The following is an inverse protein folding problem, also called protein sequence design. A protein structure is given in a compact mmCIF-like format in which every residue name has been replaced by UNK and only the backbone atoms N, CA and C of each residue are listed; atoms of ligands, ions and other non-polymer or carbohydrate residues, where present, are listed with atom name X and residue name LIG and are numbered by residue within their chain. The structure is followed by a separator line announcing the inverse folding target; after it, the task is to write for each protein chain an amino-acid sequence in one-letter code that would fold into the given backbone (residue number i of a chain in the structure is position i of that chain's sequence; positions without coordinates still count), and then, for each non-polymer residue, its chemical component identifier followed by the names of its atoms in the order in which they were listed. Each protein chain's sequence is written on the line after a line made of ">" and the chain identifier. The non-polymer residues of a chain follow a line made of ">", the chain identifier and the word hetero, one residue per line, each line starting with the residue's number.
data_IF_629139125853
#
_entry.id   IF_629139125853
#
_cell.length_a   1.000
_cell.length_b   1.000
_cell.length_c   1.000
_cell.angle_alpha   90.00
_cell.angle_beta   90.00
_cell.angle_gamma   90.00
#
_symmetry.space_group_name_H-M   'P 1'
#
loop_
_entity.id
_entity.type
_entity.pdbx_description
1 polymer ?
#
# COMPACT_ATOMS: atom_id res chain seq x y z
N UNK A 1 31.04 -10.97 25.56
CA UNK A 1 30.41 -10.14 26.22
C UNK A 1 28.50 -11.36 25.76
N UNK A 2 28.25 -11.72 26.89
CA UNK A 2 27.52 -11.74 28.06
C UNK A 2 26.20 -11.62 28.22
N UNK A 3 25.76 -13.16 28.40
CA UNK A 3 24.56 -13.40 28.71
C UNK A 3 23.17 -12.49 28.51
N UNK A 4 22.26 -12.89 27.64
CA UNK A 4 20.95 -12.37 28.02
C UNK A 4 19.73 -13.33 28.85
N UNK A 5 20.04 -13.23 30.36
CA UNK A 5 19.03 -13.55 30.80
C UNK A 5 17.58 -12.81 30.55
N UNK A 6 16.91 -14.42 30.50
CA UNK A 6 15.29 -14.65 30.61
C UNK A 6 15.21 -14.38 31.91
N UNK A 7 14.15 -13.38 32.52
CA UNK A 7 13.55 -13.11 33.77
C UNK A 7 13.58 -12.21 34.20
N UNK A 8 12.40 -11.48 35.38
CA UNK A 8 12.59 -10.15 35.52
C UNK A 8 11.30 -8.99 34.92
N UNK A 9 10.59 -8.53 35.17
CA UNK A 9 9.71 -7.74 34.19
C UNK A 9 10.56 -6.58 33.78
N UNK A 10 10.72 -6.81 32.21
CA UNK A 10 11.28 -5.56 31.82
C UNK A 10 11.12 -4.51 31.70
N UNK A 11 10.36 -3.67 32.43
CA UNK A 11 10.07 -2.16 32.23
C UNK A 11 11.44 -1.45 31.39
N UNK A 12 10.87 -0.76 30.41
CA UNK A 12 12.19 -0.24 29.67
C UNK A 12 11.96 1.12 29.87
N UNK A 13 13.24 1.94 30.62
CA UNK A 13 13.25 3.05 31.36
C UNK A 13 12.57 4.50 30.14
N UNK A 14 13.06 4.16 29.37
CA UNK A 14 12.71 4.67 27.83
C UNK A 14 11.64 4.60 26.69
N UNK A 15 10.93 5.52 26.40
CA UNK A 15 10.08 5.12 24.83
C UNK A 15 11.63 5.26 24.11
N UNK A 16 10.98 4.13 22.74
CA UNK A 16 11.74 3.45 21.61
C UNK A 16 10.71 3.68 20.72
N UNK A 17 11.79 4.19 19.34
CA UNK A 17 11.22 4.24 18.34
C UNK A 17 11.12 3.03 17.58
N UNK A 18 9.67 2.24 16.87
CA UNK A 18 10.32 0.74 16.55
C UNK A 18 9.41 1.01 14.83
N UNK A 19 9.80 0.50 13.78
CA UNK A 19 9.89 0.90 12.64
C UNK A 19 8.48 -0.14 12.29
N UNK A 20 7.93 0.08 11.40
CA UNK A 20 6.58 -0.92 10.93
C UNK A 20 7.10 -2.46 11.35
N UNK A 21 6.13 -2.63 11.80
CA UNK A 21 6.27 -4.29 12.27
C UNK A 21 5.13 -4.75 11.09
N UNK A 22 5.71 -6.11 10.31
CA UNK A 22 4.94 -7.02 9.05
C UNK A 22 3.62 -7.21 10.26
N UNK A 23 2.60 -6.82 9.11
CA UNK A 23 0.87 -7.49 9.41
C UNK A 23 0.47 -6.97 8.60
N UNK A 24 -0.93 -7.33 8.60
CA UNK A 24 -2.36 -7.02 7.77
C UNK A 24 -3.13 -6.37 8.76
N UNK A 25 -3.43 -6.24 10.17
CA UNK A 25 -4.11 -4.98 10.66
C UNK A 25 -3.83 -3.99 10.58
N UNK A 26 -5.32 -3.06 11.49
CA UNK A 26 -5.38 -1.34 11.37
C UNK A 26 -4.18 -0.49 11.80
N UNK A 27 -3.14 -1.28 12.48
CA UNK A 27 -1.87 -0.41 13.18
C UNK A 27 -0.53 -1.18 12.55
N UNK A 28 -0.96 -2.30 11.41
CA UNK A 28 0.03 -3.04 10.96
C UNK A 28 0.83 -2.17 9.78
N UNK A 29 2.24 -2.12 9.69
CA UNK A 29 2.65 -1.24 8.47
C UNK A 29 3.32 0.50 9.33
N UNK A 30 3.05 0.67 10.34
CA UNK A 30 3.21 2.17 10.63
C UNK A 30 4.54 2.04 11.79
N UNK A 31 5.18 2.75 11.34
CA UNK A 31 6.61 3.54 12.49
C UNK A 31 5.32 3.88 14.18
N UNK A 32 6.22 3.55 15.30
CA UNK A 32 5.57 4.10 16.82
C UNK A 32 6.43 3.85 17.38
N UNK A 33 6.28 4.38 18.47
CA UNK A 33 7.26 4.79 19.87
C UNK A 33 6.01 3.65 20.60
N UNK A 34 6.73 2.48 21.58
CA UNK A 34 6.49 2.13 22.68
C UNK A 34 7.49 2.98 23.80
N UNK A 35 6.61 2.21 24.75
CA UNK A 35 6.87 2.60 26.30
C UNK A 35 6.11 1.82 26.93
N UNK A 36 6.57 1.69 28.50
CA UNK A 36 6.28 1.18 29.76
C UNK A 36 5.72 1.86 30.65
N UNK A 37 4.56 2.12 30.34
CA UNK A 37 3.54 3.12 31.64
C UNK A 37 2.70 2.49 32.87
N UNK A 38 2.62 3.38 33.70
CA UNK A 38 1.78 3.28 34.92
C UNK A 38 0.21 3.23 34.28
N UNK A 39 -0.43 2.74 34.65
CA UNK A 39 -1.99 3.06 33.95
C UNK A 39 -2.82 3.56 35.70
N UNK A 40 -3.53 4.76 35.69
CA UNK A 40 -4.18 4.95 37.13
C UNK A 40 -5.46 4.24 37.40
N UNK A 41 -5.74 3.69 36.31
CA UNK A 41 -7.38 2.58 36.26
C UNK A 41 -7.14 1.22 36.06
N UNK A 42 -5.85 0.83 36.13
CA UNK A 42 -5.50 -0.74 36.15
C UNK A 42 -4.27 -1.05 37.75
N UNK A 43 -5.09 -0.61 38.93
CA UNK A 43 -4.62 -0.81 40.32
C UNK A 43 -3.54 -2.25 40.04
N UNK A 44 -2.66 -2.23 39.29
CA UNK A 44 -1.75 -3.73 39.19
C UNK A 44 -0.20 -3.16 39.58
N UNK A 45 0.29 -3.32 40.03
CA UNK A 45 2.06 -3.09 40.18
C UNK A 45 3.01 -3.01 39.09
N UNK A 46 2.48 -3.34 38.04
CA UNK A 46 3.06 -3.66 36.76
C UNK A 46 3.00 -2.60 35.97
N UNK A 47 3.86 -1.82 35.25
CA UNK A 47 3.47 -0.93 34.35
C UNK A 47 3.36 -1.87 32.71
N UNK A 48 2.47 -1.48 32.10
CA UNK A 48 2.02 -2.09 30.88
C UNK A 48 2.54 -1.25 29.55
N UNK A 49 3.16 -2.39 29.05
CA UNK A 49 3.51 -2.10 27.62
C UNK A 49 2.21 -1.12 26.57
N UNK A 50 3.06 -0.15 26.50
CA UNK A 50 1.72 0.87 25.75
C UNK A 50 2.89 1.26 24.59
N UNK A 51 2.28 1.41 23.30
CA UNK A 51 2.58 2.09 21.69
C UNK A 51 1.80 3.91 21.07
N UNK A 52 2.15 4.20 20.75
CA UNK A 52 1.66 5.14 19.60
C UNK A 52 2.30 5.11 18.59
N UNK A 53 1.11 5.20 17.42
CA UNK A 53 1.31 5.17 15.81
C UNK A 53 2.55 6.88 15.92
N UNK A 54 3.36 6.39 14.82
CA UNK A 54 4.25 8.01 14.85
C UNK A 54 3.12 9.09 14.05
N UNK A 55 2.36 8.63 13.46
CA UNK A 55 1.58 10.12 12.56
C UNK A 55 0.52 10.43 13.37
N UNK A 56 0.01 9.73 14.71
CA UNK A 56 -0.65 9.90 15.55
C UNK A 56 0.08 10.89 16.17
N UNK A 57 1.31 11.24 17.03
CA UNK A 57 2.13 12.37 18.01
C UNK A 57 2.21 13.86 16.67
N UNK A 58 2.58 13.07 15.11
CA UNK A 58 2.92 13.85 14.08
C UNK A 58 1.45 14.91 14.50
N UNK A 59 -0.13 14.43 14.44
CA UNK A 59 -1.29 15.12 14.13
C UNK A 59 -1.30 15.94 15.34
N UNK A 60 -1.15 15.76 16.41
CA UNK A 60 -0.86 16.54 17.81
C UNK A 60 -0.66 18.04 17.48
N UNK A 61 1.11 18.14 16.86
CA UNK A 61 1.48 19.12 16.39
C UNK A 61 0.98 19.70 14.95
N UNK A 62 0.86 18.87 13.93
CA UNK A 62 0.80 19.21 12.53
C UNK A 62 -0.89 20.04 11.97
N UNK A 63 -2.18 19.33 12.79
CA UNK A 63 -3.14 19.66 12.86
C UNK A 63 -4.03 20.09 13.54
N UNK A 64 -3.54 20.37 14.48
CA UNK A 64 -4.05 21.58 15.91
C UNK A 64 -3.17 22.56 16.07
N UNK A 65 -4.15 23.62 16.79
CA UNK A 65 -3.58 24.99 16.93
C UNK A 65 -2.83 25.09 17.87
N UNK A 66 -1.66 25.18 18.36
CA UNK A 66 -0.73 25.20 19.60
C UNK A 66 -1.35 26.15 20.58
N UNK A 67 -2.17 26.79 20.42
CA UNK A 67 -2.63 27.41 21.67
C UNK A 67 -4.04 26.18 22.10
N UNK A 68 -4.41 25.58 21.81
CA UNK A 68 -5.26 24.28 21.67
C UNK A 68 -4.76 23.47 22.73
N UNK A 69 -5.29 23.84 24.16
CA UNK A 69 -5.47 23.10 25.20
C UNK A 69 -4.97 21.30 24.45
N UNK A 70 -4.08 20.95 24.95
CA UNK A 70 -3.69 19.42 25.15
C UNK A 70 -4.87 18.41 25.08
N UNK A 71 -5.58 18.31 26.37
CA UNK A 71 -7.00 17.57 26.56
C UNK A 71 -7.97 17.57 25.92
N UNK A 72 -8.48 19.14 25.15
CA UNK A 72 -8.65 18.99 23.70
C UNK A 72 -8.53 18.15 22.97
N UNK A 73 -7.39 18.80 22.30
CA UNK A 73 -6.56 18.03 21.48
C UNK A 73 -6.93 15.94 21.67
N UNK A 74 -7.33 15.80 22.93
CA UNK A 74 -6.47 14.14 23.16
C UNK A 74 -7.93 13.88 23.47
N UNK A 75 -8.81 14.68 23.40
CA UNK A 75 -10.30 14.30 23.15
C UNK A 75 -10.71 14.27 21.67
N UNK A 76 -10.54 15.12 21.38
CA UNK A 76 -11.08 14.91 20.06
C UNK A 76 -10.38 13.98 18.96
N UNK A 77 -8.67 13.77 18.91
CA UNK A 77 -8.54 12.38 18.86
C UNK A 77 -8.54 11.15 19.50
N UNK A 78 -9.36 11.04 20.52
CA UNK A 78 -9.75 9.76 21.03
C UNK A 78 -11.18 9.34 20.20
N UNK A 79 -11.93 10.27 19.57
CA UNK A 79 -12.54 9.41 18.71
C UNK A 79 -12.36 9.99 16.80
N UNK A 80 -10.89 10.02 16.77
CA UNK A 80 -10.85 10.43 15.18
C UNK A 80 -9.97 9.51 15.44
N UNK A 81 -9.62 8.77 14.12
CA UNK A 81 -8.32 8.45 13.20
C UNK A 81 -7.58 9.42 12.81
N UNK A 82 -5.96 8.90 12.22
CA UNK A 82 -5.18 9.65 11.56
C UNK A 82 -5.43 8.95 10.17
N UNK A 83 -5.39 9.92 9.18
CA UNK A 83 -5.55 9.17 7.79
C UNK A 83 -4.56 10.07 6.89
N UNK A 84 -3.93 8.82 6.05
CA UNK A 84 -2.88 9.35 4.91
C UNK A 84 -3.52 9.49 4.07
N UNK A 85 -3.84 10.65 3.32
CA UNK A 85 -4.68 10.88 2.14
C UNK A 85 -4.01 10.25 0.86
N UNK A 86 -2.85 10.10 0.54
CA UNK A 86 -2.42 9.43 -0.90
C UNK A 86 -2.36 7.81 -0.60
N UNK A 87 -2.88 7.25 0.94
CA UNK A 87 -2.90 6.09 1.70
C UNK A 87 -1.75 5.11 1.63
N UNK A 88 -0.44 6.01 1.58
CA UNK A 88 1.13 5.95 2.24
C UNK A 88 1.18 6.04 3.53
N UNK A 89 1.65 5.13 4.49
CA UNK A 89 1.34 4.87 5.53
C UNK A 89 2.52 5.36 6.20
N UNK A 90 3.73 5.79 5.68
CA UNK A 90 5.03 6.05 5.59
C UNK A 90 5.45 7.67 5.10
N UNK A 91 4.66 7.95 4.56
CA UNK A 91 4.66 9.39 4.21
C UNK A 91 3.76 10.29 5.12
N UNK A 92 4.76 10.28 6.26
CA UNK A 92 3.90 11.59 7.30
C UNK A 92 3.98 13.17 7.31
N UNK A 93 4.38 13.62 5.91
CA UNK A 93 4.27 15.07 5.56
C UNK A 93 3.08 15.77 6.22
N UNK A 94 3.24 17.29 6.72
CA UNK A 94 1.82 17.89 7.18
C UNK A 94 0.19 17.77 6.32
N UNK A 95 0.89 17.54 5.41
CA UNK A 95 -0.14 17.86 4.16
C UNK A 95 -0.95 17.03 3.35
N UNK A 96 0.04 16.00 4.47
CA UNK A 96 -0.86 14.02 3.97
C UNK A 96 -1.48 13.79 4.91
N UNK A 97 -1.42 14.23 6.00
CA UNK A 97 -2.16 13.69 7.48
C UNK A 97 -3.45 14.29 8.04
N UNK A 98 -4.29 13.75 8.18
CA UNK A 98 -5.46 14.32 8.70
C UNK A 98 -6.03 13.90 9.65
N UNK A 99 -7.09 13.82 10.90
CA UNK A 99 -7.61 13.53 11.74
C UNK A 99 -9.14 13.09 11.26
N UNK A 100 -9.09 12.06 11.10
CA UNK A 100 -10.84 12.11 10.84
C UNK A 100 -11.25 11.08 11.58
N UNK A 101 -12.94 11.21 11.53
CA UNK A 101 -13.87 10.50 12.24
C UNK A 101 -13.96 9.19 11.89
N UNK A 102 -13.61 8.13 12.93
CA UNK A 102 -13.53 6.52 12.76
C UNK A 102 -14.45 6.11 11.66
N UNK A 103 -15.66 6.26 11.83
CA UNK A 103 -17.10 5.76 10.76
C UNK A 103 -16.12 6.31 9.31
N UNK A 104 -15.84 7.63 9.20
CA UNK A 104 -15.73 8.18 7.92
C UNK A 104 -14.17 7.59 7.64
N UNK A 105 -13.60 7.34 8.18
CA UNK A 105 -12.06 6.72 7.97
C UNK A 105 -12.37 4.97 7.28
N UNK A 106 -13.38 4.30 8.22
CA UNK A 106 -13.55 3.16 7.64
C UNK A 106 -14.42 3.15 6.48
N UNK A 107 -15.20 3.92 5.94
CA UNK A 107 -15.73 4.40 5.03
C UNK A 107 -14.82 4.49 3.62
N UNK A 108 -13.86 5.17 3.92
CA UNK A 108 -12.76 5.84 3.23
C UNK A 108 -11.83 4.21 3.23
N UNK A 109 -11.44 3.75 3.61
CA UNK A 109 -10.81 2.31 3.20
C UNK A 109 -11.87 1.33 2.97
N UNK A 110 -12.53 1.41 2.92
CA UNK A 110 -13.78 0.25 2.03
C UNK A 110 -14.06 0.85 0.33
N UNK A 111 -14.16 2.26 0.57
CA UNK A 111 -14.00 2.85 -0.82
C UNK A 111 -12.96 2.56 -1.23
N UNK A 112 -11.60 2.94 -1.39
CA UNK A 112 -10.14 2.66 -1.83
C UNK A 112 -10.27 1.16 -1.69
N UNK A 113 -10.56 0.13 -0.79
CA UNK A 113 -10.66 -1.59 -1.00
C UNK A 113 -11.24 -1.52 -2.21
N UNK A 114 -12.63 -1.05 -2.75
CA UNK A 114 -13.51 -1.21 -3.34
C UNK A 114 -12.54 -0.82 -4.84
N UNK A 115 -12.05 0.16 -5.08
CA UNK A 115 -11.29 1.13 -6.05
C UNK A 115 -9.99 0.04 -6.60
N UNK A 116 -9.74 -0.34 -5.60
CA UNK A 116 -8.46 -1.67 -5.85
C UNK A 116 -8.83 -2.68 -6.44
N UNK A 117 -9.91 -3.42 -6.01
CA UNK A 117 -10.55 -4.79 -5.99
C UNK A 117 -11.24 -4.59 -7.91
N UNK A 118 -11.67 -2.88 -8.24
CA UNK A 118 -11.90 -2.66 -9.63
C UNK A 118 -10.65 -2.67 -10.53
N UNK A 119 -9.83 -2.13 -10.05
CA UNK A 119 -8.62 -1.87 -11.20
C UNK A 119 -7.73 -3.37 -11.31
N UNK A 120 -7.76 -4.36 -9.78
CA UNK A 120 -7.36 -5.46 -9.89
C UNK A 120 -8.25 -6.35 -11.26
N UNK A 121 -9.86 -6.02 -10.96
CA UNK A 121 -10.26 -6.94 -12.20
C UNK A 121 -9.88 -6.35 -13.81
N UNK A 122 -10.23 -4.88 -13.64
CA UNK A 122 -9.75 -4.44 -15.09
C UNK A 122 -8.18 -5.16 -15.72
N UNK A 123 -7.25 -5.42 -14.73
CA UNK A 123 -6.23 -5.43 -15.17
C UNK A 123 -5.89 -7.03 -15.32
N UNK A 124 -7.06 -7.98 -14.20
CA UNK A 124 -7.00 -9.44 -14.91
C UNK A 124 -7.91 -9.54 -16.14
N UNK A 125 -9.01 -8.55 -16.57
CA UNK A 125 -9.62 -8.71 -17.94
C UNK A 125 -8.32 -8.16 -18.58
N UNK A 126 -8.10 -7.12 -18.92
CA UNK A 126 -6.59 -6.81 -19.44
C UNK A 126 -5.46 -8.47 -19.90
N UNK A 127 -5.43 -9.09 -19.08
CA UNK A 127 -4.59 -10.17 -19.16
C UNK A 127 -5.64 -11.50 -19.97
N UNK A 128 -7.01 -11.33 -19.34
CA UNK A 128 -7.27 -12.49 -20.22
C UNK A 128 -7.98 -12.34 -21.40
N UNK A 129 -8.33 -11.34 -21.78
CA UNK A 129 -8.57 -10.23 -23.05
C UNK A 129 -7.60 -10.85 -23.54
N UNK A 130 -6.50 -10.93 -23.72
CA UNK A 130 -5.19 -11.43 -24.49
C UNK A 130 -4.19 -10.22 -25.45
N UNK A 131 -5.12 -8.84 -24.87
CA UNK A 131 -4.38 -7.80 -25.54
C UNK A 131 -2.72 -7.83 -25.31
N UNK A 132 -2.14 -8.77 -26.46
CA UNK A 132 -0.71 -8.70 -26.79
C UNK A 132 -0.48 -7.41 -26.97
N UNK A 133 0.61 -6.60 -27.06
CA UNK A 133 1.10 -5.64 -27.59
C UNK A 133 1.08 -5.93 -29.00
N UNK A 134 0.15 -4.71 -29.82
CA UNK A 134 -0.61 -5.01 -31.52
C UNK A 134 0.86 -5.55 -31.68
N UNK A 135 0.79 -6.73 -32.06
CA UNK A 135 2.01 -7.58 -32.81
C UNK A 135 2.20 -6.78 -33.93
N UNK A 136 2.94 -5.90 -34.36
CA UNK A 136 3.94 -5.22 -35.61
C UNK A 136 4.13 -6.35 -36.64
N UNK A 137 3.54 -6.12 -38.01
CA UNK A 137 4.33 -6.88 -39.19
C UNK A 137 5.43 -6.47 -39.41
N UNK A 138 6.16 -7.60 -39.55
CA UNK A 138 8.03 -7.24 -40.17
C UNK A 138 8.18 -6.80 -41.48
N UNK A 139 6.85 -7.08 -41.87
CA UNK A 139 6.79 -6.53 -43.57
C UNK A 139 6.45 -5.04 -44.07
N UNK A 140 4.94 -4.81 -43.19
CA UNK A 140 4.51 -3.74 -43.89
C UNK A 140 4.96 -2.74 -42.68
N UNK A 141 4.93 -3.27 -41.64
CA UNK A 141 5.14 -2.52 -39.73
C UNK A 141 3.94 -1.81 -39.38
N UNK A 142 2.22 -2.62 -40.03
CA UNK A 142 1.00 -1.98 -39.52
C UNK A 142 0.83 -3.03 -38.28
N UNK A 143 0.03 -2.75 -37.15
CA UNK A 143 -0.35 -3.48 -36.35
C UNK A 143 -1.47 -4.76 -36.89
N UNK A 144 -1.19 -5.99 -36.38
CA UNK A 144 -1.76 -6.97 -36.81
C UNK A 144 -2.15 -7.77 -36.02
N UNK A 145 -3.51 -8.24 -35.72
CA UNK A 145 -4.48 -9.12 -35.03
C UNK A 145 -3.66 -10.39 -34.82
N UNK A 146 -3.14 -11.12 -35.63
CA UNK A 146 -2.67 -12.35 -36.45
C UNK A 146 -1.09 -12.33 -37.18
N UNK A 147 -0.29 -12.75 -36.72
CA UNK A 147 0.86 -12.77 -37.32
C UNK A 147 1.49 -14.28 -37.89
N UNK A 148 1.57 -14.47 -39.32
CA UNK A 148 2.26 -15.47 -39.58
C UNK A 148 3.39 -15.49 -39.80
N UNK A 149 3.84 -17.09 -39.75
CA UNK A 149 4.94 -17.71 -40.56
C UNK A 149 5.07 -18.33 -41.57
N UNK A 150 6.43 -18.57 -42.31
CA UNK A 150 6.66 -19.00 -43.50
C UNK A 150 7.91 -19.40 -43.92
N UNK A 151 8.28 -20.72 -43.98
CA UNK A 151 9.71 -20.88 -44.91
C UNK A 151 9.87 -20.31 -46.02
N UNK A 152 9.28 -19.42 -46.56
CA UNK A 152 9.11 -17.99 -47.84
C UNK A 152 9.57 -17.09 -47.32
N UNK A 153 9.90 -16.31 -46.22
CA UNK A 153 10.18 -14.78 -45.42
C UNK A 153 10.51 -15.42 -44.29
N UNK A 154 11.57 -14.42 -43.13
CA UNK A 154 11.97 -14.43 -42.37
C UNK A 154 11.11 -13.68 -41.45
N UNK A 155 11.16 -14.10 -40.20
CA UNK A 155 10.18 -13.11 -39.38
C UNK A 155 8.50 -13.14 -39.58
N UNK A 156 7.64 -12.26 -38.64
CA UNK A 156 6.25 -12.46 -38.77
C UNK A 156 5.35 -11.66 -39.61
N UNK A 157 4.68 -11.99 -40.40
CA UNK A 157 4.19 -11.35 -41.45
C UNK A 157 1.94 -11.06 -41.11
N UNK A 158 1.86 -10.28 -41.17
CA UNK A 158 -0.01 -9.98 -41.49
C UNK A 158 0.15 -11.14 -42.68
N UNK A 159 -1.27 -11.37 -42.65
CA UNK A 159 -2.06 -12.21 -43.53
C UNK A 159 -1.91 -12.21 -44.88
N UNK A 160 -1.63 -10.57 -45.08
CA UNK A 160 -1.85 -9.74 -46.75
C UNK A 160 -0.24 -10.36 -47.26
N UNK A 161 0.24 -9.86 -46.80
CA UNK A 161 2.50 -9.75 -46.58
C UNK A 161 2.56 -11.58 -46.35
N UNK A 162 1.91 -12.25 -45.95
CA UNK A 162 2.19 -13.32 -45.79
C UNK A 162 1.90 -14.26 -47.10
N UNK A 163 0.21 -13.91 -47.62
CA UNK A 163 0.16 -14.47 -48.73
C UNK A 163 0.93 -13.88 -49.94
N UNK A 164 1.13 -12.72 -50.18
CA UNK A 164 2.24 -11.63 -51.15
C UNK A 164 4.04 -12.29 -51.45
N UNK A 165 4.32 -13.00 -50.15
CA UNK A 165 5.59 -13.35 -49.68
C UNK A 165 5.96 -14.70 -49.80
N UNK A 166 4.76 -15.53 -49.15
CA UNK A 166 5.16 -16.79 -48.88
C UNK A 166 5.61 -17.62 -50.45
N UNK A 167 5.61 -17.43 -51.74
CA UNK A 167 6.02 -17.86 -52.72
C UNK A 167 5.45 -18.90 -52.95
N UNK A 168 4.27 -20.11 -52.31
CA UNK A 168 3.75 -20.92 -52.61
C UNK A 168 3.91 -22.31 -51.36
N UNK A 169 4.88 -21.52 -50.42
CA UNK A 169 5.34 -22.08 -49.16
C UNK A 169 3.90 -22.06 -47.98
N UNK A 170 3.59 -22.88 -47.23
CA UNK A 170 2.40 -22.92 -45.83
C UNK A 170 2.66 -21.94 -45.60
N UNK A 171 1.84 -21.52 -44.97
CA UNK A 171 1.33 -20.55 -43.72
C UNK A 171 0.80 -20.77 -42.99
N UNK A 172 1.89 -20.93 -40.96
CA UNK A 172 1.15 -21.16 -40.16
C UNK A 172 0.84 -20.13 -39.27
N UNK A 173 -0.26 -19.66 -38.51
CA UNK A 173 -0.60 -18.66 -37.98
C UNK A 173 -1.09 -19.33 -36.41
#
# INVERSE_FOLDING_TARGET
>A
MGHYHLGENRVQPFARFEHAKPGDGSGAGYERWRSTEHRPHTASAGREDVYVAHHRLLAVVECYSLDEPIESVLEDLAEKDVHHRNCVKWDNRPENIEPVEHARHASITQEQVRAWAEDEKREQRRREDGVSEEAVCDGCHEPAELLATSPGFAGERCLECAKQESDGEPIEV
#
